data_IF_580473414592
#
_entry.id   IF_580473414592
#
_cell.length_a   1.000
_cell.length_b   1.000
_cell.length_c   1.000
_cell.angle_alpha   90.00
_cell.angle_beta   90.00
_cell.angle_gamma   90.00
#
_symmetry.space_group_name_H-M   'P 1'
#
loop_
_entity.id
_entity.type
_entity.pdbx_description
1 polymer ?
#
# COMPACT_ATOMS: atom_id res chain seq x y z
N UNK A 1 -23.28 18.45 -37.65
CA UNK A 1 -22.52 17.43 -36.89
C UNK A 1 -21.95 17.47 -35.67
N UNK A 2 -22.45 17.06 -34.50
CA UNK A 2 -21.27 17.61 -33.13
C UNK A 2 -20.93 15.82 -32.67
N UNK A 3 -19.95 16.46 -32.22
CA UNK A 3 -19.05 15.02 -32.07
C UNK A 3 -18.74 15.05 -30.63
N UNK A 4 -19.55 14.47 -29.88
CA UNK A 4 -19.72 13.77 -28.28
C UNK A 4 -18.50 13.35 -27.71
N UNK A 5 -17.61 14.71 -26.91
CA UNK A 5 -16.96 13.93 -26.05
C UNK A 5 -17.23 13.07 -24.81
N UNK A 6 -16.45 11.46 -24.82
CA UNK A 6 -16.42 10.77 -23.62
C UNK A 6 -16.27 10.88 -22.72
N UNK A 7 -17.62 11.21 -21.58
CA UNK A 7 -17.80 11.47 -20.14
C UNK A 7 -17.41 10.62 -19.26
N UNK A 8 -15.64 10.12 -19.29
CA UNK A 8 -15.43 9.12 -18.39
C UNK A 8 -13.89 10.36 -17.82
N UNK A 9 -14.08 10.86 -17.19
CA UNK A 9 -12.94 11.62 -16.04
C UNK A 9 -13.19 11.94 -14.69
N UNK A 10 -14.84 11.75 -14.17
CA UNK A 10 -15.07 12.20 -13.13
C UNK A 10 -14.81 11.54 -12.12
N UNK A 11 -14.86 10.35 -11.92
CA UNK A 11 -14.70 9.05 -11.34
C UNK A 11 -13.62 9.25 -10.13
N UNK A 12 -11.78 8.96 -11.07
CA UNK A 12 -10.91 9.22 -10.18
C UNK A 12 -10.63 9.98 -9.18
N UNK A 13 -11.20 11.27 -9.08
CA UNK A 13 -11.10 12.58 -8.45
C UNK A 13 -11.54 12.53 -7.22
N UNK A 14 -12.82 11.85 -7.24
CA UNK A 14 -13.95 11.04 -5.68
C UNK A 14 -13.38 10.46 -4.79
N UNK A 15 -12.91 9.28 -5.17
CA UNK A 15 -12.16 8.29 -4.21
C UNK A 15 -10.55 9.12 -3.95
N UNK A 16 -10.15 10.36 -4.03
CA UNK A 16 -8.66 11.24 -3.42
C UNK A 16 -9.55 11.52 -1.86
N UNK A 17 -10.53 12.17 -2.57
CA UNK A 17 -11.23 13.09 -1.62
C UNK A 17 -12.11 12.41 -0.20
N UNK A 18 -12.23 11.33 -0.84
CA UNK A 18 -13.03 10.20 0.47
C UNK A 18 -12.10 10.01 0.74
N UNK A 19 -10.78 9.79 0.86
CA UNK A 19 -9.63 9.26 1.80
C UNK A 19 -8.79 9.92 2.41
N UNK A 20 -9.10 11.58 2.28
CA UNK A 20 -8.72 12.20 2.74
C UNK A 20 -9.62 12.72 3.85
N UNK A 21 -10.46 12.69 3.67
CA UNK A 21 -11.79 12.92 4.42
C UNK A 21 -11.93 11.77 5.51
N UNK A 22 -11.91 10.88 5.37
CA UNK A 22 -11.88 9.97 6.57
C UNK A 22 -10.63 9.12 7.23
N UNK A 23 -9.36 9.97 6.45
CA UNK A 23 -8.36 10.10 6.91
C UNK A 23 -8.50 11.37 8.31
N UNK A 24 -9.12 12.32 8.48
CA UNK A 24 -9.45 13.40 9.22
C UNK A 24 -10.17 12.73 10.92
N UNK A 25 -10.74 11.75 10.29
CA UNK A 25 -11.81 10.84 11.45
C UNK A 25 -10.95 10.24 12.34
N UNK A 26 -9.38 10.03 12.13
CA UNK A 26 -8.44 9.23 12.60
C UNK A 26 -7.45 9.90 13.06
N UNK A 27 -7.87 11.39 12.97
CA UNK A 27 -6.93 12.45 14.21
C UNK A 27 -7.42 12.29 15.08
N UNK A 28 -6.65 11.84 16.55
CA UNK A 28 -7.17 12.01 17.90
C UNK A 28 -7.44 13.71 17.84
N UNK A 29 -8.60 14.01 17.78
CA UNK A 29 -9.12 15.39 17.73
C UNK A 29 -8.82 15.11 19.96
N UNK A 30 -8.86 16.50 19.97
CA UNK A 30 -8.66 17.18 21.40
C UNK A 30 -10.36 17.14 21.95
N UNK A 31 -10.77 16.23 21.85
CA UNK A 31 -12.33 15.70 22.63
C UNK A 31 -12.12 14.31 22.52
N UNK A 32 -11.46 13.69 23.67
CA UNK A 32 -11.69 12.20 24.39
C UNK A 32 -11.32 10.84 23.67
N UNK A 33 -10.65 10.45 23.71
CA UNK A 33 -10.11 8.97 23.76
C UNK A 33 -11.83 8.28 23.15
N UNK A 34 -12.33 7.97 21.76
CA UNK A 34 -13.17 7.15 21.27
C UNK A 34 -13.28 5.83 22.26
N UNK A 35 -13.70 5.38 23.13
CA UNK A 35 -13.54 4.25 23.94
C UNK A 35 -13.93 2.77 22.93
N UNK A 36 -15.29 3.55 22.19
CA UNK A 36 -15.36 2.27 21.00
C UNK A 36 -14.01 2.15 20.30
N UNK A 37 -13.15 2.69 19.74
CA UNK A 37 -12.26 2.58 18.40
C UNK A 37 -11.24 1.88 19.47
N UNK A 38 -10.91 2.04 21.07
CA UNK A 38 -10.19 1.38 21.77
C UNK A 38 -10.44 -0.04 21.99
N UNK A 39 -11.62 -0.67 21.41
CA UNK A 39 -12.09 -1.74 21.89
C UNK A 39 -12.33 -2.83 20.62
N UNK A 40 -12.47 -1.68 19.22
CA UNK A 40 -12.07 -2.56 18.26
C UNK A 40 -11.02 -2.71 17.76
N UNK A 41 -10.63 -4.31 17.49
CA UNK A 41 -8.95 -4.68 17.08
C UNK A 41 -8.60 -4.50 15.94
N UNK A 42 -9.64 -3.96 14.77
CA UNK A 42 -9.23 -3.43 13.61
C UNK A 42 -8.58 -2.28 13.79
N UNK A 43 -8.61 -1.27 14.62
CA UNK A 43 -8.79 0.16 14.88
C UNK A 43 -6.81 0.19 15.93
N UNK A 44 -7.27 -0.85 16.70
CA UNK A 44 -6.05 -1.39 17.44
C UNK A 44 -4.98 -1.48 16.40
N UNK A 45 -5.17 -2.73 15.61
CA UNK A 45 -3.91 -3.27 14.62
C UNK A 45 -3.95 -2.15 13.82
N UNK A 46 -4.32 -1.15 13.01
CA UNK A 46 -4.30 -0.36 12.40
C UNK A 46 -3.44 1.18 13.12
N UNK A 47 -3.57 1.06 14.02
CA UNK A 47 -2.47 2.06 15.00
C UNK A 47 -1.51 1.47 15.23
N UNK A 48 -1.42 0.67 15.51
CA UNK A 48 0.24 -0.29 15.88
C UNK A 48 0.62 -0.17 14.41
N UNK A 49 0.69 0.63 13.32
CA UNK A 49 0.98 0.30 12.03
C UNK A 49 1.96 1.76 12.01
N UNK A 50 3.65 1.80 11.64
CA UNK A 50 4.28 3.01 11.54
C UNK A 50 4.18 3.96 10.73
N UNK A 51 4.07 3.39 8.33
CA UNK A 51 3.49 3.70 8.37
C UNK A 51 2.31 4.00 7.82
N UNK A 52 2.40 5.15 7.06
CA UNK A 52 0.70 5.80 6.14
C UNK A 52 0.13 4.87 5.31
N UNK A 53 1.63 4.85 4.66
CA UNK A 53 0.86 3.79 3.44
C UNK A 53 0.61 1.94 4.02
N UNK A 54 1.64 1.80 4.74
CA UNK A 54 1.03 0.75 5.74
C UNK A 54 -0.75 0.45 5.95
N UNK A 55 -0.44 1.29 6.59
CA UNK A 55 -1.88 1.77 7.30
C UNK A 55 -3.41 1.45 6.58
N UNK A 56 -2.94 2.54 5.07
CA UNK A 56 -3.31 2.55 3.65
C UNK A 56 -3.57 1.16 3.11
N UNK A 57 -2.78 0.73 3.08
CA UNK A 57 -2.73 -0.87 2.31
C UNK A 57 -3.64 -2.04 3.05
N UNK A 58 -3.29 -1.69 4.58
CA UNK A 58 -3.85 -2.71 5.43
C UNK A 58 -5.63 -2.50 5.79
N UNK A 59 -5.46 -1.31 6.03
CA UNK A 59 -7.36 -0.76 6.31
C UNK A 59 -7.91 -1.32 4.38
N UNK A 60 -7.72 -1.31 3.72
CA UNK A 60 -8.21 -1.62 2.17
C UNK A 60 -8.70 -3.17 2.15
N UNK A 61 -7.17 -3.77 2.94
CA UNK A 61 -7.57 -5.29 2.89
C UNK A 61 -8.62 -5.54 3.53
N UNK A 62 -8.86 -5.19 4.99
CA UNK A 62 -9.31 -4.97 5.75
C UNK A 62 -11.30 -4.92 5.38
N UNK A 63 -11.34 -3.90 5.04
CA UNK A 63 -12.65 -3.59 4.32
C UNK A 63 -12.76 -4.40 3.22
N UNK A 64 -12.13 -4.88 2.30
CA UNK A 64 -12.30 -5.67 1.31
C UNK A 64 -12.65 -7.39 2.15
N UNK A 65 -12.25 -7.56 3.11
CA UNK A 65 -12.52 -8.34 3.96
C UNK A 65 -13.93 -8.02 4.66
N UNK A 66 -14.37 -7.25 4.68
CA UNK A 66 -15.68 -7.01 5.50
C UNK A 66 -16.95 -6.35 4.72
N UNK A 67 -16.57 -6.37 3.20
CA UNK A 67 -17.44 -5.89 2.29
C UNK A 67 -17.97 -7.77 1.76
N UNK A 68 -17.01 -8.54 1.98
CA UNK A 68 -17.00 -10.12 1.60
C UNK A 68 -18.48 -10.52 2.32
N UNK A 69 -17.92 -10.60 3.33
CA UNK A 69 -19.30 -10.61 4.42
C UNK A 69 -20.59 -9.49 4.54
N UNK A 70 -20.63 -8.56 3.95
CA UNK A 70 -21.80 -7.92 3.61
C UNK A 70 -21.87 -6.51 5.11
N UNK A 71 -20.53 -6.33 5.32
CA UNK A 71 -19.94 -5.43 6.32
C UNK A 71 -19.74 -3.92 5.46
N UNK A 72 -20.33 -2.89 5.49
CA UNK A 72 -19.90 -1.84 5.53
C UNK A 72 -18.69 -0.82 5.46
N UNK A 73 -17.83 -1.11 6.52
CA UNK A 73 -17.04 -0.61 7.45
C UNK A 73 -16.66 -1.30 8.40
N UNK A 74 -15.35 -1.39 9.02
CA UNK A 74 -14.88 -2.02 10.09
C UNK A 74 -15.42 -1.52 11.50
N UNK A 75 -16.09 -1.13 11.51
CA UNK A 75 -16.40 -1.20 13.20
C UNK A 75 -17.85 -1.95 13.15
N UNK A 76 -18.28 -2.17 12.02
CA UNK A 76 -19.40 -2.94 12.54
C UNK A 76 -19.16 -4.42 12.00
N UNK A 77 -18.08 -5.08 11.66
CA UNK A 77 -17.33 -6.75 11.55
C UNK A 77 -17.77 -6.99 13.29
N UNK A 78 -18.27 -7.87 14.00
CA UNK A 78 -18.00 -9.26 14.43
C UNK A 78 -16.82 -10.14 14.71
N UNK A 79 -15.55 -8.78 14.85
CA UNK A 79 -14.04 -8.96 14.93
C UNK A 79 -13.75 -10.94 15.71
N UNK A 80 -14.69 -10.54 16.98
CA UNK A 80 -14.60 -11.96 18.11
C UNK A 80 -15.29 -13.00 17.33
N UNK A 81 -15.82 -13.17 16.31
CA UNK A 81 -16.73 -14.19 15.65
C UNK A 81 -16.34 -15.08 14.16
N UNK A 82 -14.89 -14.37 13.99
CA UNK A 82 -13.86 -14.93 12.78
C UNK A 82 -13.52 -15.90 13.44
N UNK A 83 -13.99 -17.01 12.50
CA UNK A 83 -13.48 -18.41 12.38
C UNK A 83 -12.61 -19.15 11.28
N UNK A 84 -12.24 -19.76 11.28
CA UNK A 84 -10.92 -20.56 10.00
C UNK A 84 -11.74 -20.99 8.99
N UNK A 85 -13.15 -21.39 8.99
CA UNK A 85 -13.95 -21.32 8.03
C UNK A 85 -14.22 -20.16 7.36
N UNK A 86 -14.87 -19.15 7.81
CA UNK A 86 -14.91 -17.74 7.32
C UNK A 86 -13.23 -17.39 6.45
N UNK A 87 -12.13 -17.05 7.24
CA UNK A 87 -11.14 -17.10 6.56
C UNK A 87 -10.72 -17.74 5.39
N UNK A 88 -10.89 -18.93 5.55
CA UNK A 88 -10.94 -20.20 4.35
C UNK A 88 -11.52 -19.97 3.11
N UNK A 89 -12.72 -19.77 3.52
CA UNK A 89 -14.24 -19.26 2.23
C UNK A 89 -13.73 -18.06 1.85
N UNK A 90 -13.12 -16.46 2.64
CA UNK A 90 -12.49 -15.61 1.59
C UNK A 90 -11.40 -15.93 1.06
N UNK A 91 -10.71 -16.73 1.72
CA UNK A 91 -9.33 -17.47 0.81
C UNK A 91 -9.63 -18.20 -0.61
N UNK A 92 -10.52 -18.61 -0.36
CA UNK A 92 -11.35 -19.22 -1.52
C UNK A 92 -12.24 -18.52 -2.45
N UNK A 93 -12.73 -17.45 -2.27
CA UNK A 93 -13.17 -16.79 -3.12
C UNK A 93 -12.27 -15.93 -3.93
N UNK A 94 -11.14 -15.48 -2.91
CA UNK A 94 -10.08 -14.40 -3.75
C UNK A 94 -9.29 -15.58 -5.07
N UNK A 95 -9.01 -16.72 -4.49
CA UNK A 95 -8.44 -17.78 -5.37
C UNK A 95 -9.41 -18.24 -7.09
N UNK A 96 -10.57 -17.60 -7.10
CA UNK A 96 -11.54 -17.85 -7.64
C UNK A 96 -11.61 -16.61 -9.01
N UNK A 97 -11.39 -15.54 -7.95
CA UNK A 97 -11.08 -14.23 -8.30
C UNK A 97 -10.03 -14.33 -9.44
N UNK A 98 -9.19 -14.90 -9.31
CA UNK A 98 -7.54 -14.93 -9.69
C UNK A 98 -6.40 -14.32 -9.34
N UNK A 99 -6.99 -13.78 -7.49
CA UNK A 99 -5.75 -12.95 -7.33
C UNK A 99 -4.33 -13.94 -7.09
N UNK A 100 -3.23 -12.89 -6.97
CA UNK A 100 -2.07 -13.62 -7.13
C UNK A 100 -1.92 -14.08 -5.72
N UNK A 101 -1.09 -15.71 -5.44
CA UNK A 101 -0.82 -15.75 -4.22
C UNK A 101 -0.04 -14.54 -2.94
N UNK A 102 0.86 -13.64 -3.49
CA UNK A 102 1.07 -12.72 -2.83
C UNK A 102 -0.02 -11.08 -2.39
N UNK A 103 -0.81 -11.46 -2.97
CA UNK A 103 -1.94 -10.28 -2.80
C UNK A 103 -2.73 -11.15 -1.50
N UNK A 104 -3.01 -12.61 -2.03
CA UNK A 104 -4.12 -13.03 -1.13
C UNK A 104 -3.62 -13.19 0.53
N UNK A 105 -2.12 -13.45 0.56
CA UNK A 105 -1.04 -13.61 2.10
C UNK A 105 -1.08 -11.86 2.12
N UNK A 106 -1.18 -10.81 1.43
CA UNK A 106 -0.98 -9.23 2.26
C UNK A 106 -2.37 -9.68 3.22
N UNK A 107 -3.53 -10.02 2.59
CA UNK A 107 -5.21 -10.19 3.35
C UNK A 107 -5.32 -10.67 4.25
N UNK A 108 -4.29 -11.78 3.82
CA UNK A 108 -4.21 -12.82 5.33
C UNK A 108 -3.30 -12.47 6.65
N UNK A 109 -2.41 -11.58 6.03
CA UNK A 109 -1.62 -10.76 7.16
C UNK A 109 -2.49 -9.58 8.16
N UNK A 110 -3.58 -8.83 6.82
CA UNK A 110 -3.93 -8.07 7.55
C UNK A 110 -5.20 -8.64 8.60
N UNK A 111 -5.76 -9.78 8.19
CA UNK A 111 -6.65 -10.66 9.07
C UNK A 111 -5.81 -10.85 10.35
N UNK A 112 -4.75 -11.94 10.13
CA UNK A 112 -4.09 -11.97 11.14
C UNK A 112 -3.34 -10.70 12.22
N UNK A 113 -3.32 -9.89 11.74
CA UNK A 113 -2.98 -8.18 12.17
C UNK A 113 -4.10 -7.91 13.40
N UNK A 114 -5.16 -8.49 12.76
CA UNK A 114 -6.47 -8.26 13.76
C UNK A 114 -6.67 -8.83 14.98
N UNK A 115 -6.47 -10.27 13.83
CA UNK A 115 -6.66 -11.47 15.55
C UNK A 115 -5.73 -11.21 16.27
N UNK A 116 -4.25 -11.12 16.34
CA UNK A 116 -3.40 -10.31 17.11
C UNK A 116 -3.97 -9.68 17.86
N UNK A 117 -4.54 -8.47 17.46
CA UNK A 117 -5.03 -6.90 18.61
C UNK A 117 -6.37 -7.63 19.07
N UNK A 118 -7.33 -8.38 18.59
CA UNK A 118 -8.18 -9.19 19.49
C UNK A 118 -7.90 -9.90 20.34
N UNK A 119 -6.51 -10.49 20.48
CA UNK A 119 -6.03 -11.36 21.69
C UNK A 119 -5.50 -9.98 22.69
N UNK A 120 -4.71 -9.46 22.35
CA UNK A 120 -3.93 -8.69 22.48
C UNK A 120 -4.99 -7.64 23.87
N UNK A 121 -6.06 -7.29 23.33
CA UNK A 121 -7.96 -6.05 23.93
C UNK A 121 -8.18 -7.41 24.79
N UNK A 122 -8.31 -8.98 25.10
CA UNK A 122 -9.06 -9.97 25.65
C UNK A 122 -10.43 -10.42 25.20
N UNK A 123 -10.18 -9.91 23.62
CA UNK A 123 -11.99 -10.28 23.23
C UNK A 123 -11.45 -11.79 22.10
N UNK A 124 -10.62 -12.24 22.35
CA UNK A 124 -10.69 -13.81 21.78
C UNK A 124 -9.33 -14.68 22.93
N UNK A 125 -9.69 -15.59 23.34
CA UNK A 125 -8.35 -16.50 23.92
C UNK A 125 -7.44 -17.05 23.18
N UNK A 126 -6.64 -17.52 23.96
CA UNK A 126 -5.39 -18.18 23.19
C UNK A 126 -5.27 -19.27 22.66
N UNK A 127 -6.33 -19.93 22.96
CA UNK A 127 -7.14 -21.29 22.19
C UNK A 127 -7.08 -20.77 20.99
N UNK A 128 -8.02 -19.97 20.93
CA UNK A 128 -9.07 -19.35 19.38
C UNK A 128 -7.59 -18.61 18.81
N UNK A 129 -6.78 -18.07 19.14
CA UNK A 129 -5.87 -17.61 18.63
C UNK A 129 -5.17 -18.44 17.77
N UNK A 130 -4.66 -19.25 18.73
CA UNK A 130 -4.08 -20.74 17.91
C UNK A 130 -4.60 -21.44 16.50
N UNK A 131 -5.82 -21.52 17.13
CA UNK A 131 -6.85 -22.13 15.92
C UNK A 131 -6.64 -21.60 14.90
N UNK A 132 -6.96 -20.41 15.05
CA UNK A 132 -6.71 -19.00 13.52
C UNK A 132 -5.36 -18.96 13.11
N UNK A 133 -4.48 -18.88 13.99
CA UNK A 133 -2.62 -19.47 13.08
C UNK A 133 -3.04 -20.54 12.22
N UNK A 134 -3.89 -21.23 12.45
CA UNK A 134 -3.67 -23.01 11.66
C UNK A 134 -3.39 -22.47 10.45
N UNK A 135 -4.45 -21.38 9.69
CA UNK A 135 -4.79 -21.37 7.98
C UNK A 135 -3.16 -20.92 7.95
N UNK A 136 -3.18 -21.90 6.66
CA UNK A 136 -2.01 -21.85 5.80
C UNK A 136 -2.21 -20.65 4.99
N UNK A 137 -0.98 -20.13 4.71
CA UNK A 137 -0.74 -18.92 3.27
C UNK A 137 -0.76 -20.24 1.98
N UNK A 138 -1.18 -19.06 0.77
CA UNK A 138 -1.13 -19.96 -0.10
C UNK A 138 -0.10 -19.81 -1.22
N UNK A 139 0.62 -20.70 -1.44
CA UNK A 139 1.83 -21.30 -2.00
C UNK A 139 1.62 -20.93 -3.56
N UNK A 140 2.68 -20.08 -3.65
CA UNK A 140 3.10 -19.80 -5.61
C UNK A 140 3.54 -19.01 -5.73
N UNK A 141 4.46 -18.45 -6.83
CA UNK A 141 4.45 -17.05 -7.16
C UNK A 141 4.03 -17.12 -8.83
N UNK A 142 3.88 -15.70 -8.58
CA UNK A 142 3.48 -15.51 -10.33
C UNK A 142 4.81 -14.93 -10.93
N UNK A 143 5.23 -15.03 -12.34
CA UNK A 143 6.19 -14.72 -13.15
C UNK A 143 6.06 -13.41 -13.72
N UNK A 144 7.07 -12.36 -12.61
CA UNK A 144 7.33 -10.82 -13.20
C UNK A 144 6.99 -11.29 -14.85
N UNK A 145 5.85 -10.27 -15.29
CA UNK A 145 5.62 -9.97 -16.55
C UNK A 145 6.52 -8.71 -17.20
N UNK A 146 7.24 -7.88 -15.99
CA UNK A 146 8.17 -7.32 -16.86
C UNK A 146 9.56 -7.31 -17.03
N UNK A 147 10.36 -6.87 -18.07
CA UNK A 147 12.03 -7.42 -18.28
C UNK A 147 12.16 -5.80 -18.28
N UNK A 148 13.83 -5.89 -18.13
CA UNK A 148 14.67 -4.96 -17.85
C UNK A 148 14.52 -4.17 -19.42
N UNK A 149 14.95 -3.17 -19.21
CA UNK A 149 15.15 -2.01 -20.45
C UNK A 149 16.88 -2.40 -20.94
N UNK A 150 16.52 -2.44 -21.81
CA UNK A 150 18.23 -2.37 -22.61
C UNK A 150 18.80 -1.01 -22.49
N UNK A 151 19.86 -0.77 -22.78
CA UNK A 151 20.65 0.34 -22.91
C UNK A 151 20.09 1.26 -24.10
N UNK A 152 19.62 0.91 -25.30
CA UNK A 152 19.39 0.93 -26.30
C UNK A 152 18.09 1.80 -25.90
N UNK A 153 17.07 0.96 -25.19
CA UNK A 153 15.95 1.39 -24.91
C UNK A 153 15.78 3.20 -24.19
N UNK A 154 16.64 2.19 -23.03
CA UNK A 154 16.75 3.29 -21.91
C UNK A 154 17.62 4.76 -22.71
N UNK A 155 18.24 4.82 -23.43
CA UNK A 155 18.78 5.84 -24.54
C UNK A 155 17.84 6.66 -25.52
N UNK A 156 17.18 5.93 -25.95
CA UNK A 156 15.92 6.50 -26.68
C UNK A 156 15.01 7.15 -25.59
N UNK A 157 14.54 6.59 -24.61
CA UNK A 157 13.61 7.07 -24.08
C UNK A 157 14.11 8.68 -23.48
N UNK A 158 14.97 9.08 -22.79
CA UNK A 158 15.82 9.75 -22.70
C UNK A 158 15.64 11.20 -23.83
N UNK A 159 16.27 10.45 -24.87
CA UNK A 159 16.30 11.37 -26.30
C UNK A 159 15.21 11.57 -26.57
N UNK A 160 13.56 10.71 -26.61
CA UNK A 160 12.37 11.59 -26.76
C UNK A 160 12.05 12.54 -25.59
N UNK A 161 12.47 12.48 -24.25
CA UNK A 161 12.17 13.27 -23.24
C UNK A 161 12.60 14.72 -23.90
N UNK A 162 14.01 14.77 -24.46
CA UNK A 162 14.88 15.94 -24.78
C UNK A 162 14.58 16.56 -25.64
N UNK A 163 13.69 15.81 -26.31
CA UNK A 163 13.10 16.71 -27.98
C UNK A 163 12.49 18.06 -27.68
N UNK A 164 11.45 17.87 -27.05
CA UNK A 164 10.29 19.35 -26.21
C UNK A 164 10.98 20.26 -25.23
N UNK A 165 12.19 20.18 -24.88
CA UNK A 165 12.93 21.03 -24.21
C UNK A 165 11.91 21.94 -23.03
N UNK A 166 10.73 21.09 -22.64
CA UNK A 166 9.84 21.83 -21.55
C UNK A 166 10.13 21.48 -20.24
N UNK A 167 9.86 22.16 -19.17
CA UNK A 167 10.30 21.81 -17.87
C UNK A 167 9.49 20.37 -17.44
N UNK A 168 8.63 19.81 -17.88
CA UNK A 168 8.45 18.55 -17.66
C UNK A 168 9.12 17.66 -18.26
N UNK A 169 9.87 17.53 -19.52
CA UNK A 169 10.57 16.98 -20.00
C UNK A 169 12.04 16.96 -19.40
N UNK A 170 12.61 18.16 -18.91
CA UNK A 170 14.12 17.92 -18.14
C UNK A 170 13.57 17.11 -16.79
N UNK A 171 12.21 17.52 -15.68
CA UNK A 171 12.24 16.21 -15.04
C UNK A 171 11.99 15.13 -15.33
N UNK A 172 10.92 14.75 -16.19
CA UNK A 172 10.84 13.52 -16.76
C UNK A 172 12.21 12.60 -17.33
N UNK A 173 13.18 13.43 -17.99
CA UNK A 173 14.87 13.06 -17.73
C UNK A 173 15.16 12.58 -16.66
N UNK A 174 15.34 13.25 -15.40
CA UNK A 174 16.03 13.20 -14.03
C UNK A 174 15.32 11.55 -13.58
N UNK A 175 13.97 11.77 -13.33
CA UNK A 175 13.24 10.79 -12.78
C UNK A 175 13.67 9.65 -13.16
N UNK A 176 13.74 9.39 -15.28
CA UNK A 176 14.34 8.22 -15.21
C UNK A 176 15.80 8.07 -15.35
N UNK A 177 16.98 9.18 -15.61
CA UNK A 177 18.30 9.09 -15.50
C UNK A 177 18.47 8.36 -13.98
N UNK A 178 17.55 8.78 -12.73
CA UNK A 178 17.94 8.38 -11.40
C UNK A 178 16.78 6.95 -11.10
N UNK A 179 15.94 6.95 -11.82
CA UNK A 179 15.01 5.76 -11.33
C UNK A 179 16.06 4.26 -12.26
N UNK A 180 16.68 4.47 -13.06
CA UNK A 180 17.52 3.48 -14.35
C UNK A 180 19.29 3.65 -13.33
N UNK A 181 20.01 5.25 -13.08
CA UNK A 181 21.29 4.68 -13.21
C UNK A 181 21.38 5.07 -11.82
N UNK A 182 20.77 5.10 -11.01
CA UNK A 182 20.83 4.77 -9.08
C UNK A 182 19.96 4.06 -8.41
N UNK A 183 18.53 3.20 -8.84
CA UNK A 183 17.79 2.20 -8.89
C UNK A 183 17.16 2.71 -7.57
N UNK A 184 16.75 3.65 -7.86
CA UNK A 184 15.87 4.79 -6.96
C UNK A 184 14.35 4.07 -6.69
N UNK A 185 13.74 4.10 -6.06
CA UNK A 185 12.38 3.46 -5.73
C UNK A 185 11.51 4.72 -5.56
N UNK A 186 10.02 4.44 -6.28
CA UNK A 186 9.42 6.16 -6.72
C UNK A 186 8.88 6.22 -5.46
N UNK A 187 8.91 6.18 -4.43
CA UNK A 187 9.30 6.80 -2.94
C UNK A 187 10.25 7.67 -2.73
N UNK A 188 11.62 6.83 -2.96
CA UNK A 188 12.54 7.48 -2.55
C UNK A 188 13.02 8.71 -3.76
N UNK A 189 12.47 8.54 -4.81
CA UNK A 189 12.51 9.48 -5.94
C UNK A 189 11.64 11.01 -5.81
N UNK A 190 10.16 10.67 -5.39
CA UNK A 190 9.10 11.39 -4.89
C UNK A 190 10.42 12.56 -3.48
N UNK A 191 10.61 11.78 -2.57
CA UNK A 191 11.23 12.46 -1.85
C UNK A 191 12.18 13.39 -1.51
N UNK A 192 13.14 13.25 -2.86
CA UNK A 192 14.48 13.50 -3.52
C UNK A 192 14.23 15.10 -2.83
N UNK A 193 15.31 15.29 -2.53
CA UNK A 193 15.70 16.92 -2.00
C UNK A 193 17.05 17.57 -2.44
N UNK A 194 17.61 18.89 -3.17
CA UNK A 194 18.52 19.55 -3.57
C UNK A 194 19.69 18.84 -2.54
N UNK A 195 19.34 19.00 -1.60
CA UNK A 195 20.27 18.80 -0.16
C UNK A 195 20.64 17.76 -0.06
N UNK A 196 20.53 16.49 -0.60
CA UNK A 196 20.51 15.49 -0.81
C UNK A 196 21.50 14.81 -1.57
N UNK A 197 21.47 15.82 -2.71
CA UNK A 197 22.77 15.74 -4.10
C UNK A 197 23.86 16.40 -3.76
N UNK A 198 25.07 15.97 -3.49
CA UNK A 198 26.54 15.99 -3.68
C UNK A 198 26.54 16.44 -4.53
N UNK A 199 26.83 17.58 -5.56
CA UNK A 199 27.54 17.48 -7.35
C UNK A 199 28.81 17.44 -7.22
N UNK A 200 29.07 17.47 -6.11
CA UNK A 200 30.72 17.52 -6.38
C UNK A 200 31.71 16.13 -6.29
N UNK A 201 30.77 15.03 -5.54
CA UNK A 201 31.27 13.65 -5.26
C UNK A 201 30.37 12.86 -6.23
N UNK A 202 29.56 13.65 -6.79
CA UNK A 202 28.09 13.31 -7.74
C UNK A 202 27.49 11.63 -7.04
N UNK A 203 27.67 12.21 -5.52
CA UNK A 203 26.54 11.43 -4.75
C UNK A 203 24.84 11.66 -4.68
N UNK A 204 24.47 10.68 -4.10
CA UNK A 204 23.15 11.17 -3.31
C UNK A 204 22.79 10.15 -2.82
N UNK A 205 22.12 10.86 -1.16
CA UNK A 205 21.76 10.62 0.16
C UNK A 205 20.33 9.85 -0.22
N UNK A 206 20.23 8.95 -0.03
CA UNK A 206 18.73 8.10 -0.25
C UNK A 206 18.46 7.78 1.65
N UNK A 207 17.28 8.02 1.98
CA UNK A 207 16.43 7.63 2.80
C UNK A 207 15.62 6.57 2.71
N UNK A 208 15.57 5.28 2.84
CA UNK A 208 14.93 4.26 2.47
C UNK A 208 13.88 3.78 3.51
N UNK A 209 13.08 2.71 3.17
CA UNK A 209 12.19 2.31 4.11
C UNK A 209 13.07 1.70 5.43
N UNK A 210 12.44 2.44 6.42
CA UNK A 210 12.66 2.30 7.72
C UNK A 210 13.78 3.28 8.25
N UNK A 211 13.82 4.56 8.16
CA UNK A 211 14.93 5.38 8.00
C UNK A 211 16.48 4.80 7.95
N UNK A 212 16.43 3.42 7.02
CA UNK A 212 17.72 3.44 6.62
C UNK A 212 18.32 4.68 5.26
N UNK A 213 19.63 5.16 5.73
CA UNK A 213 20.49 5.84 5.23
C UNK A 213 21.13 4.99 3.71
N UNK A 214 21.39 5.41 2.91
CA UNK A 214 22.30 4.94 1.66
C UNK A 214 22.90 6.02 0.84
N UNK A 215 23.99 5.96 0.51
CA UNK A 215 24.47 6.78 -0.86
C UNK A 215 24.88 5.54 -1.55
N UNK A 216 24.23 6.53 -3.04
CA UNK A 216 24.36 5.92 -4.71
C UNK A 216 25.24 7.31 -5.43
N UNK A 217 26.45 6.69 -6.29
CA UNK A 217 26.80 7.40 -6.69
C UNK A 217 26.37 7.18 -7.66
N UNK A 218 26.40 8.07 -8.58
CA UNK A 218 25.95 8.58 -10.05
C UNK A 218 27.37 7.92 -11.08
N UNK A 219 26.76 7.49 -11.87
CA UNK A 219 27.84 6.53 -13.27
C UNK A 219 27.61 7.19 -14.68
#
# INVERSE_FOLDING_TARGET
>A
MSLGVPEKMSEKSSNFEIIEAEDRNFSLGSSGINENALKNPAFVYLTSLGSKFSRTGMKNALLRFAKFFGFQNLETVPWERINVASINLYKTQLLKEGRSPNTINTYLAAIRGVIKAAWQIGLISDHEKLILATVKPVRGSRKYSGRALSQIESSKLISFCRAKNEAIDIRDIAIISLGIGCGLRRNELSELKLDDINFTDQSIRIIGKGNKERIVCGS
#
